data_IF_502048433999
#
_entry.id   IF_502048433999
#
_cell.length_a   1.000
_cell.length_b   1.000
_cell.length_c   1.000
_cell.angle_alpha   90.00
_cell.angle_beta   90.00
_cell.angle_gamma   90.00
#
_symmetry.space_group_name_H-M   'P 1'
#
loop_
_entity.id
_entity.type
_entity.pdbx_description
1 polymer ?
#
# COMPACT_ATOMS: atom_id res chain seq x y z
N UNK A 1 -8.06 21.54 11.44
CA UNK A 1 -7.00 20.42 11.92
C UNK A 1 -7.25 19.89 10.41
N UNK A 2 -6.19 19.52 9.90
CA UNK A 2 -6.22 18.71 8.78
C UNK A 2 -5.18 17.37 9.44
N UNK A 3 -5.47 16.34 9.09
CA UNK A 3 -4.80 14.91 9.28
C UNK A 3 -4.54 14.44 8.16
N UNK A 4 -3.23 13.77 7.85
CA UNK A 4 -3.17 13.22 6.70
C UNK A 4 -1.74 12.52 6.91
N UNK A 5 -1.45 11.57 6.00
CA UNK A 5 0.14 10.73 5.80
C UNK A 5 0.25 10.94 4.04
N UNK A 6 1.28 11.70 4.34
CA UNK A 6 2.34 12.03 3.13
C UNK A 6 3.51 11.40 2.78
N UNK A 7 3.35 9.89 3.11
CA UNK A 7 4.35 8.93 2.64
C UNK A 7 3.50 7.40 2.34
N UNK A 8 1.68 7.79 2.38
CA UNK A 8 1.39 6.86 1.74
C UNK A 8 1.29 7.35 -0.14
N UNK A 9 0.25 6.46 -1.11
CA UNK A 9 0.12 6.54 -1.87
C UNK A 9 -0.33 7.91 -2.09
N UNK A 10 0.23 8.54 -3.50
CA UNK A 10 -0.36 9.68 -3.99
C UNK A 10 -1.32 9.49 -5.15
N UNK A 11 -2.32 10.48 -5.04
CA UNK A 11 -3.21 10.46 -6.19
C UNK A 11 -2.77 9.91 -7.22
N UNK A 12 -3.37 8.89 -7.80
CA UNK A 12 -2.83 8.07 -9.26
C UNK A 12 -3.15 8.89 -10.26
N UNK A 13 -2.95 9.86 -11.00
CA UNK A 13 -3.00 10.60 -12.14
C UNK A 13 -2.37 9.89 -13.60
N UNK A 14 -2.63 9.60 -14.04
CA UNK A 14 -2.03 8.82 -16.04
C UNK A 14 -1.62 10.45 -16.61
N UNK A 15 -0.89 11.42 -16.75
CA UNK A 15 -0.76 12.49 -17.34
C UNK A 15 -1.45 12.69 -18.88
N UNK A 16 -0.95 11.16 -19.35
CA UNK A 16 -0.72 11.24 -20.74
C UNK A 16 -2.44 10.80 -21.16
N UNK A 17 -3.53 10.11 -20.12
CA UNK A 17 -4.83 10.14 -20.72
C UNK A 17 -5.45 11.49 -20.14
N UNK A 18 -5.16 12.38 -19.70
CA UNK A 18 -5.14 13.53 -18.72
C UNK A 18 -4.94 14.42 -19.98
N UNK A 19 -4.02 14.24 -20.37
CA UNK A 19 -3.75 15.67 -22.25
C UNK A 19 -4.64 15.14 -23.13
N UNK A 20 -4.63 13.71 -23.05
CA UNK A 20 -5.41 13.41 -24.41
C UNK A 20 -6.54 13.62 -23.94
N UNK A 21 -7.55 13.87 -23.09
CA UNK A 21 -8.76 13.85 -22.74
C UNK A 21 -9.26 15.02 -22.96
N UNK A 22 -8.42 15.88 -22.37
CA UNK A 22 -8.18 17.40 -22.93
C UNK A 22 -8.18 17.79 -24.07
N UNK A 23 -6.99 17.54 -24.63
CA UNK A 23 -6.93 18.10 -26.20
C UNK A 23 -8.12 17.34 -27.15
N UNK A 24 -8.88 16.29 -26.89
CA UNK A 24 -10.03 15.50 -27.41
C UNK A 24 -11.28 16.74 -27.16
N UNK A 25 -11.42 17.12 -25.84
CA UNK A 25 -12.46 18.01 -25.46
C UNK A 25 -12.54 19.22 -26.08
N UNK A 26 -10.84 19.73 -26.14
CA UNK A 26 -11.07 21.06 -27.12
C UNK A 26 -11.16 20.89 -28.26
N UNK A 27 -10.89 19.70 -28.99
CA UNK A 27 -11.15 19.74 -30.64
C UNK A 27 -12.54 19.39 -30.97
N UNK A 28 -13.59 18.92 -29.52
CA UNK A 28 -15.03 18.72 -30.02
C UNK A 28 -16.17 19.91 -29.38
N UNK A 29 -15.55 21.12 -28.43
CA UNK A 29 -16.20 21.68 -28.05
C UNK A 29 -16.38 23.03 -29.12
N UNK A 30 -17.63 23.69 -29.34
CA UNK A 30 -17.99 24.87 -30.12
C UNK A 30 -17.40 26.14 -29.61
N UNK A 31 -18.44 25.97 -28.16
CA UNK A 31 -17.83 27.30 -27.69
C UNK A 31 -16.45 27.76 -27.82
N UNK A 32 -16.46 28.94 -28.01
CA UNK A 32 -14.63 29.59 -27.88
C UNK A 32 -14.71 29.67 -26.81
N UNK A 33 -15.12 29.94 -25.28
CA UNK A 33 -14.87 30.30 -24.45
C UNK A 33 -14.45 29.47 -23.47
N UNK A 34 -14.91 28.25 -23.46
CA UNK A 34 -15.32 27.22 -23.02
C UNK A 34 -14.09 26.42 -23.41
N UNK A 35 -13.44 26.45 -25.16
CA UNK A 35 -12.49 25.92 -25.75
C UNK A 35 -11.37 26.48 -25.03
N UNK A 36 -10.99 27.70 -25.30
CA UNK A 36 -10.05 28.30 -24.42
C UNK A 36 -9.39 27.89 -22.97
N UNK A 37 -10.32 27.83 -22.15
CA UNK A 37 -10.12 27.14 -20.80
C UNK A 37 -9.93 26.22 -20.72
N UNK A 38 -10.78 25.05 -21.85
CA UNK A 38 -9.73 23.96 -21.76
C UNK A 38 -8.61 23.45 -22.09
N UNK A 39 -8.01 24.72 -22.93
CA UNK A 39 -6.66 24.58 -23.91
C UNK A 39 -5.72 24.93 -22.43
N UNK A 40 -6.08 26.00 -21.65
CA UNK A 40 -5.42 26.75 -20.60
C UNK A 40 -5.47 25.65 -19.67
N UNK A 41 -5.79 24.80 -19.24
CA UNK A 41 -6.14 23.66 -18.11
C UNK A 41 -5.06 22.87 -19.24
N UNK A 42 -5.27 22.60 -20.19
CA UNK A 42 -4.57 21.71 -21.03
C UNK A 42 -3.09 22.17 -20.59
N UNK A 43 -2.59 22.95 -21.09
CA UNK A 43 -1.14 24.18 -20.32
C UNK A 43 -1.27 23.72 -18.92
N UNK A 44 -1.57 24.21 -18.25
CA UNK A 44 -1.52 23.97 -17.31
C UNK A 44 -1.04 22.72 -16.49
N UNK A 45 -1.68 21.15 -16.82
CA UNK A 45 -1.45 20.03 -16.43
C UNK A 45 0.33 19.81 -17.00
N UNK A 46 0.45 20.33 -18.41
CA UNK A 46 1.54 20.07 -19.29
C UNK A 46 2.83 20.40 -18.38
N UNK A 47 2.55 21.80 -17.55
CA UNK A 47 3.49 22.37 -17.21
C UNK A 47 3.77 22.42 -15.67
N UNK A 48 2.49 21.94 -14.83
CA UNK A 48 2.34 21.66 -13.28
C UNK A 48 2.12 20.49 -12.89
N UNK A 49 2.34 18.90 -13.68
CA UNK A 49 1.86 18.12 -13.61
C UNK A 49 2.37 17.14 -11.87
N UNK A 50 3.28 17.52 -12.04
CA UNK A 50 4.36 17.31 -10.99
C UNK A 50 3.83 17.88 -9.21
N UNK A 51 3.03 19.07 -9.57
CA UNK A 51 2.19 19.69 -8.34
C UNK A 51 1.10 18.71 -8.64
N UNK A 52 0.37 18.12 -9.18
CA UNK A 52 -0.73 17.57 -9.39
C UNK A 52 -0.78 16.36 -8.91
N UNK A 53 0.36 15.82 -9.13
CA UNK A 53 0.50 14.28 -8.21
C UNK A 53 0.87 13.84 -6.41
N UNK A 54 1.08 15.81 -6.09
CA UNK A 54 1.26 15.67 -4.57
C UNK A 54 0.04 15.49 -4.12
N UNK A 55 -0.13 15.45 -2.68
CA UNK A 55 -1.66 15.28 -2.11
C UNK A 55 -1.91 16.66 -1.89
N UNK A 56 -2.74 17.02 -2.06
CA UNK A 56 -3.12 18.34 -0.91
C UNK A 56 -2.73 18.35 0.45
N UNK A 57 -2.47 17.32 1.15
CA UNK A 57 -2.08 17.24 2.18
C UNK A 57 -0.62 17.24 2.43
N UNK A 58 0.32 16.79 1.59
CA UNK A 58 1.71 16.64 1.37
C UNK A 58 2.13 17.88 1.24
N UNK A 59 1.44 18.95 0.14
CA UNK A 59 1.64 20.13 -0.48
C UNK A 59 1.91 21.02 1.30
N UNK A 60 0.68 20.88 1.83
CA UNK A 60 0.51 21.89 2.80
C UNK A 60 1.46 21.38 4.22
N UNK A 61 1.68 20.24 4.47
CA UNK A 61 2.64 19.56 5.28
C UNK A 61 3.99 20.06 5.04
N UNK A 62 4.46 20.00 3.98
CA UNK A 62 5.79 20.34 3.52
C UNK A 62 6.25 21.79 3.84
N UNK A 63 5.06 22.66 3.43
CA UNK A 63 5.33 24.08 3.34
C UNK A 63 5.06 24.82 4.73
N UNK A 64 4.27 24.00 5.69
CA UNK A 64 3.93 24.75 6.83
C UNK A 64 4.99 24.59 7.72
N UNK A 65 5.01 25.94 8.13
CA UNK A 65 5.99 26.14 9.53
C UNK A 65 6.15 24.80 10.69
N UNK A 66 7.25 24.70 11.19
CA UNK A 66 7.27 23.65 12.53
C UNK A 66 6.52 23.75 13.45
N UNK A 67 5.73 25.10 13.62
CA UNK A 67 5.00 25.35 14.85
C UNK A 67 3.89 24.91 14.74
N UNK A 68 3.15 24.80 13.64
CA UNK A 68 1.76 24.37 13.38
C UNK A 68 1.23 23.20 13.11
N UNK A 69 2.57 22.27 12.84
CA UNK A 69 2.83 20.72 12.43
C UNK A 69 3.28 19.66 13.45
N UNK A 70 2.80 18.61 13.57
CA UNK A 70 2.84 17.33 13.84
C UNK A 70 2.60 16.29 13.50
N UNK A 71 3.65 15.12 13.91
CA UNK A 71 4.11 13.99 13.61
C UNK A 71 3.93 13.15 14.60
N UNK A 72 2.75 12.13 14.16
CA UNK A 72 2.77 10.88 15.30
C UNK A 72 3.64 10.04 14.97
N UNK A 73 4.23 9.73 16.16
CA UNK A 73 5.61 8.66 15.92
C UNK A 73 5.30 7.46 16.11
N UNK A 74 4.33 7.21 17.01
CA UNK A 74 4.06 5.94 17.57
C UNK A 74 2.97 5.60 16.71
N UNK A 75 2.77 3.84 16.87
CA UNK A 75 1.62 3.23 16.13
C UNK A 75 1.51 2.15 17.44
N UNK A 76 -0.06 1.67 16.78
CA UNK A 76 -0.46 0.18 18.02
C UNK A 76 -1.21 -0.66 17.06
N UNK A 77 -0.76 -0.29 15.82
CA UNK A 77 -1.43 -2.18 14.68
C UNK A 77 -0.78 -2.97 14.26
N UNK A 78 0.14 -2.32 13.99
CA UNK A 78 1.80 -3.10 13.66
C UNK A 78 2.41 -4.03 14.42
N UNK A 79 2.76 -5.55 13.90
CA UNK A 79 3.86 -6.19 14.86
C UNK A 79 5.06 -5.22 14.64
N UNK A 80 5.77 -5.30 15.60
CA UNK A 80 7.14 -4.66 15.62
C UNK A 80 8.33 -4.98 14.71
N UNK A 81 8.04 -6.40 13.73
CA UNK A 81 8.78 -6.68 13.10
C UNK A 81 8.09 -6.38 11.20
N UNK A 82 6.46 -5.42 11.15
CA UNK A 82 6.33 -5.29 10.19
C UNK A 82 6.78 -3.63 10.52
N UNK A 83 6.47 -3.27 11.66
CA UNK A 83 7.05 -1.72 11.68
C UNK A 83 8.76 -1.96 11.19
N UNK A 84 9.22 -2.55 11.45
CA UNK A 84 11.00 -2.60 11.20
C UNK A 84 11.06 -2.01 9.72
N UNK A 85 10.14 -3.26 8.55
CA UNK A 85 10.28 -3.01 7.27
C UNK A 85 9.32 -1.48 6.93
N UNK A 86 8.60 -0.97 7.85
CA UNK A 86 7.65 0.07 7.30
C UNK A 86 8.40 1.77 7.45
N UNK A 87 9.24 1.28 9.12
CA UNK A 87 9.36 3.01 9.91
C UNK A 87 11.07 3.59 8.87
N UNK A 88 11.19 2.65 7.96
CA UNK A 88 12.72 2.97 6.95
C UNK A 88 11.58 4.26 5.96
N UNK A 89 10.65 4.33 5.51
CA UNK A 89 9.70 4.76 5.02
C UNK A 89 9.24 6.49 5.45
N UNK A 90 9.80 6.37 6.87
CA UNK A 90 9.47 7.44 7.84
C UNK A 90 10.42 8.32 8.27
N UNK A 91 11.73 8.02 8.13
CA UNK A 91 13.36 8.06 8.73
C UNK A 91 13.20 9.81 8.53
N UNK A 92 12.65 10.06 7.90
CA UNK A 92 13.09 11.48 7.28
C UNK A 92 11.83 12.60 8.38
N UNK A 93 10.90 12.05 8.63
CA UNK A 93 9.80 12.39 9.32
C UNK A 93 9.63 12.38 10.56
N UNK A 94 11.46 11.85 10.94
CA UNK A 94 11.78 11.92 12.67
C UNK A 94 11.15 10.34 12.93
N UNK A 95 10.86 9.83 11.99
CA UNK A 95 10.98 8.05 12.29
C UNK A 95 9.62 7.38 12.51
N UNK A 96 9.15 6.32 12.94
CA UNK A 96 7.81 5.84 13.16
C UNK A 96 8.36 4.53 14.35
N UNK A 97 8.06 4.38 15.50
CA UNK A 97 8.11 3.70 16.70
C UNK A 97 6.65 2.61 16.64
N UNK A 98 7.67 1.66 16.92
CA UNK A 98 6.16 1.11 17.59
C UNK A 98 5.65 0.73 18.65
N UNK A 99 4.65 1.10 19.59
CA UNK A 99 3.91 1.68 21.03
C UNK A 99 3.88 0.42 21.67
N UNK A 100 3.89 -0.78 21.02
CA UNK A 100 3.73 -2.24 22.06
C UNK A 100 4.74 -2.45 22.70
N UNK A 101 4.98 -3.45 24.05
CA UNK A 101 5.74 -4.24 24.36
C UNK A 101 5.74 -4.95 24.38
N UNK A 102 6.89 -5.97 24.55
CA UNK A 102 7.13 -7.37 24.12
C UNK A 102 5.69 -8.20 24.73
N UNK A 103 5.41 -7.96 25.76
CA UNK A 103 4.33 -8.56 26.52
C UNK A 103 2.97 -8.64 25.59
N UNK A 104 2.82 -7.59 24.98
CA UNK A 104 1.92 -7.18 24.24
C UNK A 104 1.62 -7.86 22.88
N UNK A 105 2.80 -8.12 21.90
CA UNK A 105 2.43 -8.97 20.98
C UNK A 105 3.35 -9.82 20.85
N UNK A 106 3.78 -10.63 22.13
CA UNK A 106 4.37 -12.11 22.13
C UNK A 106 3.64 -13.27 22.70
N UNK A 107 2.75 -12.49 23.52
CA UNK A 107 1.91 -13.57 24.04
C UNK A 107 0.43 -13.61 23.70
N UNK A 108 -0.08 -14.87 23.75
CA UNK A 108 -1.23 -15.03 23.30
C UNK A 108 -2.62 -14.86 24.30
N UNK A 109 -3.41 -14.27 23.57
CA UNK A 109 -4.49 -14.05 24.64
C UNK A 109 -4.47 -12.24 25.49
N UNK A 110 -3.43 -11.67 25.16
CA UNK A 110 -3.25 -10.51 25.59
C UNK A 110 -4.61 -9.49 24.67
N UNK A 111 -5.05 -8.12 24.80
CA UNK A 111 -6.08 -7.56 24.11
C UNK A 111 -4.92 -7.35 23.01
N UNK A 112 -3.99 -7.06 23.11
CA UNK A 112 -2.78 -6.29 21.40
C UNK A 112 -2.15 -7.33 21.36
N UNK A 113 -2.18 -8.63 21.53
CA UNK A 113 -1.49 -9.65 20.87
C UNK A 113 -1.80 -9.95 19.33
N UNK A 114 -0.73 -9.88 18.88
CA UNK A 114 -0.43 -10.00 17.65
C UNK A 114 0.43 -11.75 17.07
N UNK A 115 0.27 -12.35 18.09
CA UNK A 115 1.32 -13.91 18.04
C UNK A 115 -0.11 -14.33 17.03
N UNK A 116 0.64 -14.94 15.59
CA UNK A 116 -0.70 -15.70 15.01
C UNK A 116 -0.52 -17.43 14.95
N UNK A 117 0.13 -17.87 15.78
CA UNK A 117 0.44 -19.48 15.73
C UNK A 117 0.51 -19.99 14.80
N UNK A 118 0.49 -20.03 13.69
CA UNK A 118 0.96 -20.99 12.72
C UNK A 118 2.43 -20.93 12.18
N UNK A 119 2.57 -22.00 12.20
CA UNK A 119 4.37 -23.20 12.30
C UNK A 119 3.82 -23.73 10.70
N UNK A 120 4.50 -23.69 10.03
CA UNK A 120 4.71 -24.45 8.69
C UNK A 120 6.34 -24.82 8.48
N UNK A 121 6.64 -25.75 8.67
CA UNK A 121 8.19 -26.28 8.65
C UNK A 121 9.31 -25.73 7.20
N UNK A 122 10.05 -24.72 7.52
CA UNK A 122 11.17 -23.44 6.49
C UNK A 122 10.07 -23.00 5.68
N UNK A 123 9.01 -22.75 6.53
CA UNK A 123 8.28 -21.37 5.65
C UNK A 123 7.82 -19.92 6.90
N UNK A 124 7.03 -21.06 7.71
CA UNK A 124 6.73 -19.65 8.61
C UNK A 124 6.92 -20.01 10.49
N UNK A 125 7.05 -19.58 10.86
CA UNK A 125 7.49 -19.69 12.65
C UNK A 125 6.46 -18.45 12.96
N UNK A 126 6.03 -18.98 14.20
CA UNK A 126 5.24 -17.98 15.13
C UNK A 126 5.69 -16.70 15.46
N UNK A 127 7.04 -16.46 15.15
CA UNK A 127 8.05 -15.65 15.58
C UNK A 127 8.06 -14.56 14.39
N UNK A 128 7.85 -15.20 13.08
CA UNK A 128 8.19 -14.31 11.94
C UNK A 128 6.88 -13.76 11.23
N UNK A 129 6.55 -12.22 11.12
CA UNK A 129 6.19 -11.95 10.82
C UNK A 129 6.11 -11.13 9.62
N UNK A 130 6.80 -10.77 9.05
CA UNK A 130 7.50 -10.97 8.00
C UNK A 130 8.09 -11.55 7.06
N UNK A 131 7.45 -12.33 5.77
CA UNK A 131 8.72 -13.21 5.06
C UNK A 131 8.76 -12.73 3.66
N UNK A 132 10.11 -12.75 3.19
CA UNK A 132 10.19 -12.13 1.32
C UNK A 132 10.78 -13.85 0.78
N UNK A 133 9.85 -13.26 -0.27
CA UNK A 133 10.20 -14.55 -0.94
C UNK A 133 10.56 -14.17 -2.22
N UNK A 134 12.06 -14.49 -2.72
CA UNK A 134 12.16 -14.12 -4.04
C UNK A 134 11.90 -15.37 -5.30
N UNK A 135 11.46 -15.26 -6.12
CA UNK A 135 10.87 -15.71 -7.00
C UNK A 135 11.93 -16.10 -8.56
N UNK A 136 12.55 -15.06 -8.29
CA UNK A 136 13.32 -14.84 -9.39
C UNK A 136 13.20 -14.98 -10.79
N UNK A 137 12.12 -14.77 -11.08
CA UNK A 137 11.13 -14.69 -12.14
C UNK A 137 11.14 -13.41 -12.86
N UNK A 138 11.07 -13.27 -14.45
CA UNK A 138 10.68 -12.20 -14.97
C UNK A 138 9.55 -11.50 -15.22
N UNK A 139 9.41 -10.40 -14.95
CA UNK A 139 8.79 -9.74 -15.85
C UNK A 139 7.50 -9.14 -16.93
N UNK A 140 6.34 -9.63 -17.53
CA UNK A 140 5.91 -9.75 -18.69
C UNK A 140 5.14 -8.79 -19.02
N UNK A 141 5.67 -8.05 -19.80
CA UNK A 141 4.84 -6.42 -20.33
C UNK A 141 3.22 -7.24 -20.86
N UNK A 142 2.41 -6.68 -20.62
CA UNK A 142 1.04 -6.59 -21.10
C UNK A 142 0.40 -4.80 -21.12
N UNK A 143 0.52 -4.35 -22.33
CA UNK A 143 0.19 -3.13 -22.72
C UNK A 143 0.97 -2.37 -21.80
N UNK A 144 -0.04 -1.47 -20.70
CA UNK A 144 0.41 -0.81 -19.62
C UNK A 144 0.57 -1.35 -18.22
N UNK A 145 0.31 -2.52 -18.47
CA UNK A 145 0.54 -3.31 -17.23
C UNK A 145 1.54 -4.60 -17.24
N UNK A 146 1.40 -5.39 -16.11
CA UNK A 146 2.82 -6.31 -16.24
C UNK A 146 2.16 -7.34 -15.65
N UNK A 147 3.02 -8.53 -16.11
CA UNK A 147 2.85 -9.87 -15.31
C UNK A 147 3.56 -10.76 -14.88
N UNK A 148 3.48 -11.57 -13.71
CA UNK A 148 4.86 -12.26 -13.32
C UNK A 148 4.04 -13.74 -12.71
N UNK A 149 4.04 -14.94 -13.50
CA UNK A 149 3.84 -16.21 -13.35
C UNK A 149 4.61 -16.15 -12.20
N UNK A 150 6.10 -16.31 -11.83
CA UNK A 150 6.87 -17.19 -10.71
C UNK A 150 6.18 -16.40 -9.30
N UNK A 151 5.68 -15.03 -9.50
CA UNK A 151 4.85 -14.19 -8.31
C UNK A 151 3.25 -15.46 -7.60
N UNK A 152 2.41 -15.52 -8.63
CA UNK A 152 1.51 -16.62 -9.06
C UNK A 152 1.78 -17.85 -8.52
N UNK A 153 2.24 -18.31 -8.40
CA UNK A 153 3.24 -20.05 -8.30
C UNK A 153 3.88 -19.98 -6.97
N UNK A 154 4.11 -18.84 -6.50
CA UNK A 154 4.63 -18.41 -5.21
C UNK A 154 3.57 -18.10 -4.06
N UNK A 155 2.81 -18.12 -4.36
CA UNK A 155 1.37 -17.34 -3.57
C UNK A 155 0.46 -18.51 -3.89
N UNK A 156 0.66 -19.13 -4.95
CA UNK A 156 -0.21 -20.49 -4.93
C UNK A 156 0.21 -21.96 -3.69
N UNK A 157 1.91 -21.60 -3.64
CA UNK A 157 2.98 -22.48 -3.66
C UNK A 157 2.46 -22.22 -1.59
N UNK A 158 2.64 -21.28 -1.02
CA UNK A 158 2.22 -20.53 -0.09
C UNK A 158 0.28 -20.67 0.52
N UNK A 159 -0.44 -20.75 -0.12
CA UNK A 159 -1.90 -20.74 0.10
C UNK A 159 -1.80 -22.34 -0.05
N UNK A 160 -0.82 -23.44 -0.28
CA UNK A 160 -1.38 -24.59 -0.12
C UNK A 160 -0.54 -25.12 0.86
N UNK A 161 0.16 -24.41 1.26
CA UNK A 161 1.28 -24.58 2.64
C UNK A 161 -0.03 -23.95 4.10
N UNK A 162 -0.44 -22.87 3.78
CA UNK A 162 -1.66 -22.43 4.74
C UNK A 162 -2.70 -23.13 4.86
N UNK A 163 -3.17 -23.98 3.66
CA UNK A 163 -4.48 -25.41 3.85
C UNK A 163 -4.16 -26.52 4.75
N UNK A 164 -3.05 -26.55 5.11
CA UNK A 164 -2.59 -27.99 5.93
C UNK A 164 -3.75 -27.89 7.00
N UNK A 165 -3.51 -29.35 7.49
CA UNK A 165 -4.54 -28.83 8.85
C UNK A 165 -4.19 -28.98 10.11
N UNK A 166 -2.80 -28.30 10.39
CA UNK A 166 -2.19 -27.73 11.62
C UNK A 166 -1.86 -26.28 11.65
N UNK A 167 -2.14 -25.95 10.17
CA UNK A 167 -2.32 -24.30 10.21
C UNK A 167 -3.76 -24.03 10.30
N UNK A 168 -4.80 -24.70 9.52
CA UNK A 168 -6.05 -24.39 9.97
C UNK A 168 -6.27 -24.50 10.96
N UNK A 169 -5.81 -25.71 11.88
CA UNK A 169 -6.22 -25.44 13.46
C UNK A 169 -5.91 -24.52 13.99
N UNK A 170 -4.35 -23.80 13.93
CA UNK A 170 -3.36 -22.49 14.21
C UNK A 170 -4.80 -21.25 14.79
N UNK A 171 -5.33 -21.02 12.63
CA UNK A 171 -6.12 -20.18 12.93
C UNK A 171 -7.55 -20.26 13.21
N UNK A 172 -8.15 -21.24 12.79
CA UNK A 172 -9.21 -21.33 13.82
C UNK A 172 -9.26 -21.12 14.91
N UNK A 173 -8.48 -21.18 15.96
CA UNK A 173 -8.22 -20.94 17.56
C UNK A 173 -8.04 -19.75 18.06
N UNK A 174 -7.84 -18.79 16.64
CA UNK A 174 -7.38 -17.31 16.44
C UNK A 174 -8.54 -16.55 16.26
N UNK A 175 -9.35 -16.61 15.09
CA UNK A 175 -10.26 -15.90 14.16
C UNK A 175 -11.38 -16.71 13.71
N UNK A 176 -12.40 -16.18 15.39
CA UNK A 176 -13.61 -17.49 15.53
C UNK A 176 -14.82 -16.52 14.59
N UNK A 177 -14.62 -15.64 14.19
CA UNK A 177 -15.25 -14.78 13.64
C UNK A 177 -15.47 -15.11 11.91
N UNK A 178 -16.96 -14.97 11.69
CA UNK A 178 -16.92 -15.20 10.36
C UNK A 178 -16.97 -14.00 9.22
N UNK A 179 -16.83 -12.92 10.09
CA UNK A 179 -16.83 -11.56 9.23
C UNK A 179 -15.26 -10.91 9.17
N UNK A 180 -14.13 -11.70 10.01
CA UNK A 180 -13.31 -11.56 9.49
C UNK A 180 -12.70 -11.79 8.39
N UNK A 181 -12.22 -10.75 7.50
CA UNK A 181 -10.94 -11.20 5.89
C UNK A 181 -9.79 -11.92 6.68
N UNK A 182 -9.65 -13.06 6.31
CA UNK A 182 -8.54 -14.27 6.44
C UNK A 182 -7.15 -13.47 5.80
N UNK A 183 -7.66 -13.89 4.18
CA UNK A 183 -6.10 -13.55 4.05
C UNK A 183 -6.51 -12.38 3.07
N UNK A 184 -5.59 -10.94 2.54
CA UNK A 184 -5.49 -10.66 1.20
C UNK A 184 -4.17 -10.43 0.53
N UNK A 185 -4.36 -10.44 -0.82
CA UNK A 185 -3.89 -10.37 -1.41
C UNK A 185 -3.79 -9.02 -2.48
N UNK A 186 -2.78 -8.45 -2.34
CA UNK A 186 -2.22 -6.66 -2.92
C UNK A 186 -1.06 -7.00 -4.54
N UNK A 187 -1.32 -6.79 -5.51
CA UNK A 187 -0.62 -6.80 -6.33
C UNK A 187 -0.56 -5.01 -7.04
N UNK A 188 0.99 -4.72 -7.52
CA UNK A 188 1.19 -3.13 -8.11
C UNK A 188 0.15 -3.11 -9.48
N UNK A 189 0.29 -4.06 -10.13
CA UNK A 189 -0.09 -3.95 -11.50
C UNK A 189 -1.84 -4.98 -11.68
N UNK A 190 -2.65 -4.31 -12.59
CA UNK A 190 -3.86 -4.89 -12.62
C UNK A 190 -3.64 -6.37 -13.32
N UNK A 191 -3.38 -6.23 -14.32
CA UNK A 191 -2.90 -7.47 -15.50
C UNK A 191 -2.59 -8.83 -14.34
N UNK A 192 -1.88 -8.91 -13.22
CA UNK A 192 -1.57 -9.61 -12.26
C UNK A 192 -2.68 -10.40 -11.49
N UNK A 193 -3.75 -9.46 -11.59
CA UNK A 193 -4.71 -9.85 -10.85
C UNK A 193 -5.94 -11.12 -11.91
N UNK A 194 -5.14 -11.43 -13.13
CA UNK A 194 -5.88 -12.37 -14.18
C UNK A 194 -5.51 -12.94 -14.07
N UNK A 195 -4.24 -13.68 -13.19
CA UNK A 195 -2.83 -14.69 -13.55
C UNK A 195 -4.11 -15.51 -12.27
#
# INVERSE_FOLDING_TARGET
IIIGDHRQLPPNLDREDILYKLHYQALQTVDVEEKEQIIELEKFVRYHFDQLEKSHFERLFTQADNSIKGTFRKQYRMHPDINKVIEQFYTKDGGLECGFINEDYESEGTPFSRYHGINIDGLISPENHVIWIDTNSPEIAEGTSRTNRGEVDAIEWVLSQLATADAVEAYDKKFSSEEDKEIGLITFCGAQLGL
#
